data_IF_854630205737
#
_entry.id   IF_854630205737
#
_cell.length_a   1.000
_cell.length_b   1.000
_cell.length_c   1.000
_cell.angle_alpha   90.00
_cell.angle_beta   90.00
_cell.angle_gamma   90.00
#
_symmetry.space_group_name_H-M   'P 1'
#
loop_
_entity.id
_entity.type
_entity.pdbx_description
1 polymer ?
#
# COMPACT_ATOMS: atom_id res chain seq x y z
N UNK A 1 4.22 4.06 38.87
CA UNK A 1 4.24 4.52 37.25
C UNK A 1 4.54 6.28 37.51
N UNK A 2 5.64 6.66 37.17
CA UNK A 2 6.52 7.89 36.81
C UNK A 2 5.61 8.64 35.92
N UNK A 3 6.11 9.70 36.04
CA UNK A 3 5.49 11.11 34.49
C UNK A 3 6.12 10.31 33.30
N UNK A 4 7.20 9.99 33.81
CA UNK A 4 8.15 9.26 32.20
C UNK A 4 7.67 8.19 32.13
N UNK A 5 6.85 7.38 32.72
CA UNK A 5 6.13 6.12 31.76
C UNK A 5 4.80 6.38 31.23
N UNK A 6 4.10 7.50 31.70
CA UNK A 6 3.24 8.19 30.98
C UNK A 6 3.25 8.36 30.11
N UNK A 7 4.27 9.44 29.72
CA UNK A 7 4.92 9.69 28.37
C UNK A 7 5.35 8.75 27.42
N UNK A 8 5.64 7.51 27.64
CA UNK A 8 6.41 6.64 27.02
C UNK A 8 5.51 5.35 26.51
N UNK A 9 4.42 5.44 27.33
CA UNK A 9 3.10 4.54 26.86
C UNK A 9 2.08 5.39 26.23
N UNK A 10 2.09 6.69 26.07
CA UNK A 10 1.39 7.74 25.30
C UNK A 10 1.93 7.86 23.59
N UNK A 11 3.63 7.58 23.74
CA UNK A 11 4.17 7.43 22.30
C UNK A 11 3.89 6.13 21.38
N UNK A 12 3.77 5.00 22.67
CA UNK A 12 2.98 3.70 22.48
C UNK A 12 2.35 3.79 21.68
N UNK A 13 0.75 4.22 22.52
CA UNK A 13 0.13 4.14 21.70
C UNK A 13 0.15 5.24 20.45
N UNK A 14 0.25 6.52 20.11
CA UNK A 14 0.38 7.26 19.18
C UNK A 14 0.96 6.22 18.04
N UNK A 15 2.14 5.64 18.10
CA UNK A 15 2.71 5.04 17.17
C UNK A 15 1.66 3.64 16.55
N UNK A 16 1.07 3.02 17.31
CA UNK A 16 0.39 1.75 17.29
C UNK A 16 -1.03 2.36 16.29
N UNK A 17 -1.58 3.82 16.69
CA UNK A 17 -2.30 4.62 16.12
C UNK A 17 -2.10 4.66 14.66
N UNK A 18 -0.98 4.85 14.34
CA UNK A 18 -0.82 5.52 12.84
C UNK A 18 -0.19 4.17 12.38
N UNK A 19 0.28 2.68 12.80
CA UNK A 19 0.01 1.57 12.37
C UNK A 19 -1.28 1.31 12.22
N UNK A 20 -2.12 1.35 13.14
CA UNK A 20 -3.43 0.90 12.87
C UNK A 20 -4.27 1.44 11.96
N UNK A 21 -3.98 2.46 11.53
CA UNK A 21 -4.71 3.63 10.74
C UNK A 21 -4.46 3.36 9.19
N UNK A 22 -2.98 3.18 9.27
CA UNK A 22 -2.25 2.79 7.63
C UNK A 22 -2.80 1.29 7.56
N UNK A 23 -2.67 0.55 8.28
CA UNK A 23 -3.22 -0.88 7.71
C UNK A 23 -5.04 -0.81 7.62
N UNK A 24 -5.50 -0.02 7.87
CA UNK A 24 -6.81 -0.15 7.95
C UNK A 24 -7.21 0.50 6.48
N UNK A 25 -6.53 1.82 6.41
CA UNK A 25 -6.81 2.86 5.30
C UNK A 25 -6.55 1.55 4.40
N UNK A 26 -5.21 1.14 4.24
CA UNK A 26 -4.29 0.60 3.14
C UNK A 26 -4.95 -0.97 2.49
N UNK A 27 -5.50 -1.85 3.92
CA UNK A 27 -6.12 -2.52 3.88
C UNK A 27 -7.73 -2.55 3.08
N UNK A 28 -8.74 -1.53 3.12
CA UNK A 28 -9.52 -0.92 2.27
C UNK A 28 -9.21 -0.62 1.21
N UNK A 29 -8.15 0.22 0.78
CA UNK A 29 -7.80 0.61 -0.54
C UNK A 29 -7.48 -0.77 -1.41
N UNK A 30 -7.11 -1.82 -0.82
CA UNK A 30 -6.18 -3.34 -1.66
C UNK A 30 -7.82 -3.97 -1.84
N UNK A 31 -9.12 -3.90 -1.71
CA UNK A 31 -10.21 -4.68 -2.29
C UNK A 31 -10.37 -4.24 -3.90
N UNK A 32 -11.12 -5.00 -4.09
CA UNK A 32 -11.33 -5.05 -5.47
C UNK A 32 -12.57 -3.92 -5.95
N UNK A 33 -12.35 -2.80 -7.06
CA UNK A 33 -13.52 -1.94 -7.06
C UNK A 33 -15.35 -3.11 -7.23
N UNK A 34 -15.83 -2.08 -6.46
CA UNK A 34 -17.43 -2.92 -6.72
C UNK A 34 -17.90 -2.54 -7.81
N UNK A 35 -18.33 -4.10 -8.46
CA UNK A 35 -19.14 -4.06 -9.62
C UNK A 35 -20.89 -3.46 -9.65
N UNK A 36 -20.88 -2.54 -9.83
CA UNK A 36 -21.65 -1.53 -9.92
C UNK A 36 -22.31 -2.48 -11.39
N UNK A 37 -23.99 -2.67 -11.57
CA UNK A 37 -24.35 -2.87 -12.64
C UNK A 37 -25.51 -1.69 -12.69
N UNK A 38 -25.17 -0.73 -14.02
CA UNK A 38 -25.66 0.28 -14.32
C UNK A 38 -26.90 0.08 -14.83
N UNK A 39 -28.25 0.53 -14.56
CA UNK A 39 -29.32 0.17 -14.76
C UNK A 39 -29.97 0.05 -16.35
N UNK A 40 -28.87 0.89 -17.00
CA UNK A 40 -28.72 0.92 -18.60
C UNK A 40 -27.69 0.20 -19.05
N UNK A 41 -27.93 -0.97 -19.36
CA UNK A 41 -26.80 -1.83 -20.19
C UNK A 41 -25.25 -1.26 -21.26
N UNK A 42 -25.27 0.13 -21.00
CA UNK A 42 -23.79 0.24 -21.00
C UNK A 42 -22.60 0.43 -20.09
N UNK A 43 -21.69 -0.54 -20.21
CA UNK A 43 -20.78 -0.72 -19.28
C UNK A 43 -19.92 0.68 -19.71
N UNK A 44 -19.79 1.21 -18.58
CA UNK A 44 -19.28 2.89 -18.73
C UNK A 44 -18.38 2.95 -17.29
N UNK A 45 -17.05 2.58 -17.97
CA UNK A 45 -15.62 3.18 -17.66
C UNK A 45 -15.07 2.16 -16.12
N UNK A 46 -14.99 0.74 -17.11
CA UNK A 46 -13.80 -0.23 -16.23
C UNK A 46 -12.87 -0.23 -16.49
N UNK A 47 -12.63 0.69 -17.63
CA UNK A 47 -11.35 0.84 -18.10
C UNK A 47 -10.16 1.87 -17.30
N UNK A 48 -10.41 2.80 -16.48
CA UNK A 48 -9.92 3.43 -15.93
C UNK A 48 -9.07 3.12 -14.79
N UNK A 49 -9.25 1.56 -14.05
CA UNK A 49 -8.89 1.18 -12.73
C UNK A 49 -8.05 -0.11 -13.62
N UNK A 50 -8.00 -0.62 -14.68
CA UNK A 50 -7.33 -1.62 -14.85
C UNK A 50 -5.69 -1.60 -15.37
N UNK A 51 -5.33 -0.40 -15.18
CA UNK A 51 -4.00 0.04 -15.18
C UNK A 51 -3.24 -0.05 -14.20
N UNK A 52 -4.12 -0.65 -13.15
CA UNK A 52 -3.00 -0.54 -11.71
C UNK A 52 -3.70 -2.04 -10.75
N UNK A 53 -3.53 -2.92 -11.84
CA UNK A 53 -3.76 -4.02 -11.21
C UNK A 53 -2.85 -4.32 -9.88
N UNK A 54 -3.24 -4.68 -8.67
CA UNK A 54 -2.33 -5.52 -7.42
C UNK A 54 -1.74 -6.44 -7.77
N UNK A 55 -0.20 -6.36 -7.58
CA UNK A 55 0.71 -7.12 -7.79
C UNK A 55 0.26 -8.54 -6.55
N UNK A 56 0.26 -9.37 -7.06
CA UNK A 56 -0.23 -10.56 -6.43
C UNK A 56 0.75 -11.35 -5.52
N UNK A 57 1.11 -11.96 -4.88
CA UNK A 57 2.14 -12.52 -4.07
C UNK A 57 1.74 -13.92 -4.18
N UNK A 58 2.71 -15.00 -4.63
CA UNK A 58 2.35 -16.06 -5.05
C UNK A 58 2.86 -16.96 -3.85
N UNK A 59 2.83 -17.60 -3.54
CA UNK A 59 3.65 -19.21 -2.76
C UNK A 59 5.39 -18.71 -3.01
N UNK A 60 5.52 -18.94 -4.28
CA UNK A 60 6.53 -19.33 -4.85
C UNK A 60 7.40 -17.44 -4.49
N UNK A 61 7.18 -16.31 -4.68
CA UNK A 61 7.46 -14.88 -4.25
C UNK A 61 7.73 -14.98 -3.30
N UNK A 62 6.67 -15.47 -2.00
CA UNK A 62 6.40 -15.57 -0.58
C UNK A 62 7.93 -15.86 -0.20
N UNK A 63 8.14 -17.45 -0.70
CA UNK A 63 9.52 -18.53 0.33
C UNK A 63 10.50 -17.20 -0.21
N UNK A 64 10.90 -16.28 -1.55
CA UNK A 64 12.05 -15.64 -1.64
C UNK A 64 12.29 -14.12 -1.10
N UNK A 65 11.24 -13.73 -0.22
CA UNK A 65 11.04 -13.01 1.01
C UNK A 65 12.33 -12.84 1.57
N UNK A 66 12.54 -13.49 2.56
CA UNK A 66 13.46 -13.78 3.50
C UNK A 66 15.06 -13.55 3.00
N UNK A 67 15.16 -13.95 1.47
CA UNK A 67 16.53 -14.94 0.98
C UNK A 67 16.92 -13.05 0.00
N UNK A 68 15.72 -12.57 -0.88
CA UNK A 68 16.06 -11.31 -0.69
C UNK A 68 16.19 -10.06 0.48
N UNK A 69 15.81 -10.22 1.49
CA UNK A 69 15.72 -9.52 2.35
C UNK A 69 17.42 -9.71 2.86
N UNK A 70 17.78 -10.79 3.05
CA UNK A 70 19.10 -11.12 3.52
C UNK A 70 20.28 -10.87 2.27
N UNK A 71 20.00 -10.82 1.52
CA UNK A 71 21.08 -10.56 0.13
C UNK A 71 20.89 -8.73 0.10
N UNK A 72 19.56 -8.32 0.36
CA UNK A 72 19.94 -6.76 0.52
C UNK A 72 20.36 -6.47 1.28
N UNK A 73 19.99 -6.38 2.82
CA UNK A 73 20.80 -6.55 3.92
C UNK A 73 21.65 -6.84 3.89
N UNK A 74 22.21 -7.81 3.58
CA UNK A 74 23.89 -7.78 3.52
C UNK A 74 24.57 -7.37 3.20
N UNK A 75 24.17 -7.06 1.50
CA UNK A 75 24.70 -6.51 0.61
C UNK A 75 25.06 -4.65 1.31
N UNK A 76 23.84 -4.25 1.42
CA UNK A 76 23.80 -3.02 2.18
C UNK A 76 24.94 -2.76 3.45
N UNK A 77 25.33 -4.18 3.93
CA UNK A 77 26.22 -3.99 5.27
C UNK A 77 27.58 -3.81 4.53
N UNK A 78 27.57 -5.00 3.37
CA UNK A 78 29.17 -4.28 2.74
C UNK A 78 29.07 -2.83 2.26
N UNK A 79 28.18 -2.40 1.62
CA UNK A 79 27.99 -0.89 1.37
C UNK A 79 29.00 0.19 2.30
N UNK A 80 28.18 -0.33 3.56
CA UNK A 80 28.63 1.11 4.86
C UNK A 80 29.88 0.96 5.04
N UNK A 81 29.97 -0.66 4.75
CA UNK A 81 31.35 -1.16 5.88
C UNK A 81 32.30 -0.64 4.80
N UNK A 82 32.42 -0.52 3.38
CA UNK A 82 33.39 -0.59 2.52
C UNK A 82 33.30 1.09 2.04
N UNK A 83 32.37 1.39 1.99
CA UNK A 83 32.14 2.83 1.32
C UNK A 83 31.63 3.62 1.71
N UNK A 84 31.20 3.62 3.10
CA UNK A 84 30.54 4.43 3.97
C UNK A 84 29.38 4.89 3.96
N UNK A 85 28.67 5.99 5.10
CA UNK A 85 27.48 5.76 5.17
C UNK A 85 27.08 6.99 4.61
N UNK A 86 27.77 7.89 4.03
CA UNK A 86 27.44 9.04 2.88
C UNK A 86 27.11 8.50 1.53
N UNK A 87 27.27 7.69 0.72
CA UNK A 87 27.37 7.18 -0.25
C UNK A 87 26.07 6.44 -0.45
N UNK A 88 25.77 5.59 0.47
CA UNK A 88 24.24 4.87 0.86
C UNK A 88 23.01 5.71 1.11
N UNK A 89 23.43 6.85 2.10
CA UNK A 89 22.58 8.02 2.49
C UNK A 89 22.37 8.32 1.13
N UNK A 90 22.88 9.09 0.45
CA UNK A 90 22.54 10.01 -1.10
C UNK A 90 21.97 8.80 -1.85
N UNK A 91 22.32 7.82 -2.27
CA UNK A 91 21.52 6.76 -3.10
C UNK A 91 20.27 6.65 -2.74
N UNK A 92 19.69 5.78 -1.36
CA UNK A 92 18.30 5.60 -0.92
C UNK A 92 17.82 7.17 -1.07
N UNK A 93 18.22 8.37 -0.74
CA UNK A 93 17.62 9.72 -0.85
C UNK A 93 16.70 9.87 -1.69
N UNK A 94 17.79 9.44 -3.37
CA UNK A 94 17.31 9.28 -4.32
C UNK A 94 15.95 8.50 -4.60
N UNK A 95 16.16 7.48 -4.44
CA UNK A 95 15.30 6.45 -3.68
C UNK A 95 14.31 6.71 -3.75
N UNK A 96 14.04 7.27 -2.01
CA UNK A 96 13.12 7.86 -1.40
C UNK A 96 12.30 8.80 -2.18
N UNK A 97 12.42 9.80 -2.55
CA UNK A 97 12.26 10.60 -3.68
C UNK A 97 11.35 10.43 -4.72
N UNK A 98 12.46 9.87 -5.29
CA UNK A 98 11.12 9.67 -6.40
C UNK A 98 9.87 8.43 -6.15
N UNK A 99 10.18 7.54 -5.10
CA UNK A 99 9.35 6.48 -4.51
C UNK A 99 7.74 7.62 -4.04
N UNK A 100 8.70 8.30 -2.95
CA UNK A 100 7.85 9.52 -2.48
C UNK A 100 6.84 10.53 -3.40
N UNK A 101 7.61 10.98 -4.44
CA UNK A 101 6.61 11.45 -5.24
C UNK A 101 5.22 10.80 -5.95
N UNK A 102 5.19 9.83 -6.11
CA UNK A 102 4.53 8.61 -6.96
C UNK A 102 3.69 7.91 -5.55
N UNK A 103 4.19 7.70 -4.24
CA UNK A 103 3.31 7.22 -3.39
C UNK A 103 2.66 8.27 -2.82
N UNK A 104 3.39 9.43 -2.08
CA UNK A 104 2.64 10.89 -1.95
C UNK A 104 1.51 10.97 -2.79
N UNK A 105 1.30 11.58 -4.00
CA UNK A 105 0.80 11.96 -5.09
C UNK A 105 -0.63 10.50 -4.76
N UNK A 106 -0.47 9.28 -4.99
CA UNK A 106 -1.28 8.45 -4.90
C UNK A 106 -2.17 8.07 -3.41
N UNK A 107 -1.33 8.48 -2.45
CA UNK A 107 -2.03 8.64 -0.79
C UNK A 107 -2.99 9.92 -0.76
N UNK A 108 -2.37 10.86 -1.33
CA UNK A 108 -3.07 12.28 -1.44
C UNK A 108 -4.48 12.19 -2.64
N UNK A 109 -4.28 11.28 -3.40
CA UNK A 109 -5.68 10.88 -4.39
C UNK A 109 -6.41 10.28 -3.75
N UNK A 110 -5.94 9.55 -3.06
CA UNK A 110 -6.80 8.37 -2.57
C UNK A 110 -7.42 8.91 -1.27
N UNK A 111 -7.22 9.67 -0.43
CA UNK A 111 -7.84 10.86 0.62
C UNK A 111 -8.44 12.05 0.10
N UNK A 112 -8.49 12.38 -0.98
CA UNK A 112 -9.35 13.35 -1.33
C UNK A 112 -10.61 12.72 -2.01
N UNK A 113 -10.50 11.43 -2.59
CA UNK A 113 -11.37 10.62 -3.37
C UNK A 113 -12.27 10.22 -2.28
N UNK A 114 -11.62 9.72 -0.97
CA UNK A 114 -12.53 9.50 0.22
C UNK A 114 -13.17 11.05 0.56
N UNK A 115 -12.78 11.31 0.81
CA UNK A 115 -13.23 12.90 1.63
C UNK A 115 -14.49 13.63 0.77
N UNK A 116 -14.32 13.34 -0.85
CA UNK A 116 -15.37 14.24 -1.79
C UNK A 116 -16.35 13.07 -2.05
N UNK A 117 -15.85 11.96 -2.07
CA UNK A 117 -17.03 10.48 -1.94
C UNK A 117 -16.97 10.50 -3.32
N UNK A 118 -17.16 9.17 -3.86
CA UNK A 118 -17.29 8.42 -4.89
C UNK A 118 -18.19 9.12 -6.15
N UNK A 119 -19.10 9.01 -5.79
CA UNK A 119 -20.32 9.97 -6.89
C UNK A 119 -20.07 11.07 -7.35
N UNK A 120 -19.02 12.18 -6.80
CA UNK A 120 -18.47 13.48 -7.43
C UNK A 120 -17.09 12.97 -7.28
N UNK A 121 -16.21 12.12 -7.20
CA UNK A 121 -15.24 12.03 -8.11
C UNK A 121 -15.44 11.36 -9.34
N UNK A 122 -16.15 10.81 -9.64
CA UNK A 122 -16.56 10.15 -11.22
C UNK A 122 -17.40 11.48 -11.82
N UNK A 123 -17.20 12.30 -11.04
CA UNK A 123 -18.60 13.53 -12.46
C UNK A 123 -17.36 14.45 -13.26
N UNK A 124 -15.99 14.24 -12.58
CA UNK A 124 -15.04 15.07 -13.06
C UNK A 124 -14.81 14.32 -14.15
N UNK A 125 -14.00 15.10 -15.42
CA UNK A 125 -13.39 15.17 -16.77
C UNK A 125 -12.40 14.12 -16.51
N UNK A 126 -11.92 13.31 -17.62
CA UNK A 126 -10.64 12.16 -17.28
C UNK A 126 -10.18 13.00 -18.94
N UNK A 127 -8.95 13.34 -18.52
CA UNK A 127 -7.84 13.75 -19.34
C UNK A 127 -6.77 12.58 -19.50
N UNK A 128 -7.15 12.00 -20.71
CA UNK A 128 -6.33 11.14 -21.36
C UNK A 128 -5.05 11.81 -22.15
N UNK A 129 -4.39 10.93 -21.95
CA UNK A 129 -2.62 11.94 -22.55
C UNK A 129 -1.84 10.58 -23.44
N UNK A 130 -1.92 9.95 -24.77
CA UNK A 130 -1.74 9.10 -25.29
C UNK A 130 -0.63 9.81 -26.18
N UNK A 131 0.72 9.19 -25.77
CA UNK A 131 1.68 9.19 -26.98
C UNK A 131 1.60 8.29 -27.82
N UNK A 132 1.10 8.75 -29.36
CA UNK A 132 1.21 7.96 -30.43
C UNK A 132 2.27 7.78 -31.02
N UNK A 133 3.10 6.83 -31.26
CA UNK A 133 4.43 7.20 -32.20
C UNK A 133 3.87 5.62 -33.55
N UNK A 134 2.90 5.91 -34.59
CA UNK A 134 2.39 5.73 -35.60
C UNK A 134 1.36 5.00 -35.26
N UNK A 135 0.75 3.50 -35.59
CA UNK A 135 -0.36 2.75 -35.63
C UNK A 135 -0.69 1.66 -34.10
N UNK A 136 0.38 2.23 -33.25
CA UNK A 136 0.88 1.89 -31.84
C UNK A 136 0.49 3.06 -30.58
N UNK A 137 -0.55 3.00 -29.99
CA UNK A 137 -0.43 3.87 -28.70
C UNK A 137 0.71 3.04 -27.71
N UNK A 138 1.96 3.67 -27.67
CA UNK A 138 3.00 3.39 -26.50
C UNK A 138 3.43 3.43 -25.42
N UNK A 139 2.13 4.38 -25.18
CA UNK A 139 1.64 5.08 -23.87
C UNK A 139 0.28 5.73 -23.71
N UNK A 140 -0.37 5.12 -23.08
CA UNK A 140 -1.87 5.96 -22.74
C UNK A 140 -2.26 6.21 -21.47
N UNK A 141 -2.08 7.36 -20.58
CA UNK A 141 -2.54 7.79 -19.63
C UNK A 141 -3.24 8.23 -19.70
N UNK A 142 -4.62 7.41 -18.28
CA UNK A 142 -5.87 8.41 -18.04
C UNK A 142 -5.94 9.08 -16.81
N UNK A 143 -6.14 10.32 -17.03
CA UNK A 143 -5.79 10.95 -15.67
C UNK A 143 -6.94 11.54 -15.08
N UNK A 144 -7.59 11.98 -14.29
CA UNK A 144 -8.19 12.83 -13.72
C UNK A 144 -8.18 13.89 -13.44
N UNK A 145 -8.88 14.86 -14.22
CA UNK A 145 -8.69 17.17 -13.73
C UNK A 145 -7.99 16.64 -11.95
N UNK A 146 -8.53 15.95 -11.28
CA UNK A 146 -8.42 16.52 -9.84
C UNK A 146 -6.99 15.80 -9.80
N UNK A 147 -6.91 14.76 -10.03
CA UNK A 147 -5.54 13.83 -10.13
C UNK A 147 -4.30 14.86 -10.56
N UNK A 148 -4.28 15.30 -11.26
CA UNK A 148 -3.51 15.89 -12.45
C UNK A 148 -2.74 17.53 -11.19
N UNK A 149 -3.67 18.30 -10.46
CA UNK A 149 -3.47 19.22 -9.54
C UNK A 149 -2.68 18.40 -8.00
N UNK A 150 -3.37 17.28 -8.02
CA UNK A 150 -2.80 16.58 -6.42
C UNK A 150 -1.34 16.13 -6.48
N UNK A 151 -0.78 15.61 -7.46
CA UNK A 151 0.60 15.47 -7.99
C UNK A 151 1.51 16.44 -7.15
N UNK A 152 1.66 17.50 -7.68
CA UNK A 152 2.70 18.61 -6.81
C UNK A 152 2.09 18.46 -5.89
N UNK A 153 1.44 18.62 -5.08
CA UNK A 153 0.85 18.28 -3.49
C UNK A 153 1.35 17.40 -2.97
N UNK A 154 0.95 16.25 -3.51
CA UNK A 154 1.47 14.55 -2.52
C UNK A 154 2.80 14.38 -3.06
N UNK A 155 3.75 15.30 -3.98
CA UNK A 155 4.99 15.19 -4.02
C UNK A 155 5.86 16.42 -3.04
N UNK A 156 5.27 16.99 -2.64
CA UNK A 156 5.91 18.22 -1.73
C UNK A 156 6.34 17.54 -0.09
N UNK A 157 5.90 16.28 0.24
CA UNK A 157 6.53 15.90 1.26
C UNK A 157 8.08 15.35 1.12
N UNK A 158 8.28 14.49 -0.13
CA UNK A 158 8.94 14.36 -0.31
C UNK A 158 10.31 14.92 -1.15
N UNK A 159 9.78 16.50 -1.83
CA UNK A 159 10.67 17.54 -1.94
C UNK A 159 11.58 17.98 -1.09
N UNK A 160 10.32 18.39 -0.24
CA UNK A 160 10.70 19.13 1.49
C UNK A 160 11.92 18.22 1.91
N UNK A 161 11.64 16.88 2.04
CA UNK A 161 12.78 15.80 2.65
C UNK A 161 13.74 15.87 2.17
N UNK A 162 13.71 16.23 0.91
CA UNK A 162 15.21 15.71 0.39
C UNK A 162 16.11 17.31 -0.12
N UNK A 163 15.34 18.34 -0.51
CA UNK A 163 15.85 19.57 -0.65
C UNK A 163 15.62 20.47 -0.09
N UNK A 164 14.83 20.28 1.36
CA UNK A 164 14.57 21.04 2.23
C UNK A 164 16.22 21.59 3.10
N UNK A 165 15.61 22.71 4.06
CA UNK A 165 16.83 23.09 5.34
C UNK A 165 17.08 21.31 6.13
N UNK A 166 18.24 21.36 6.69
CA UNK A 166 18.34 20.90 7.58
C UNK A 166 17.75 20.13 8.41
N UNK A 167 16.68 21.23 8.97
CA UNK A 167 16.08 21.09 9.91
C UNK A 167 14.50 20.55 9.46
N UNK A 168 14.26 21.00 8.17
CA UNK A 168 13.03 20.10 7.28
C UNK A 168 13.46 18.48 7.39
N UNK A 169 14.70 18.30 6.97
CA UNK A 169 14.65 16.71 7.07
C UNK A 169 14.48 15.72 8.29
N UNK A 170 15.19 16.45 9.29
CA UNK A 170 14.60 16.29 11.02
C UNK A 170 13.29 15.87 11.13
N UNK A 171 12.47 16.75 10.64
CA UNK A 171 10.66 16.74 10.69
C UNK A 171 9.98 15.21 10.60
N UNK A 172 9.96 14.80 12.04
CA UNK A 172 8.88 13.66 12.35
C UNK A 172 7.81 13.62 11.45
N UNK A 173 7.01 15.05 11.79
CA UNK A 173 5.82 14.84 10.39
C UNK A 173 5.75 14.89 9.24
N UNK A 174 6.86 14.95 8.75
CA UNK A 174 7.33 14.50 7.04
C UNK A 174 7.92 13.35 7.07
N UNK A 175 8.18 12.83 7.98
CA UNK A 175 9.25 11.11 7.86
C UNK A 175 7.72 10.66 7.97
N UNK A 176 7.03 10.48 8.81
CA UNK A 176 5.94 10.16 9.05
C UNK A 176 4.56 10.09 7.79
N UNK A 177 4.17 11.43 7.30
CA UNK A 177 3.96 11.19 6.38
C UNK A 177 4.15 10.53 4.74
N UNK A 178 5.68 10.67 4.87
CA UNK A 178 6.35 9.71 3.31
C UNK A 178 6.19 7.93 4.05
N UNK A 179 5.99 7.87 5.19
CA UNK A 179 6.09 6.62 6.03
C UNK A 179 4.58 5.93 5.41
N UNK A 180 3.86 6.81 6.05
CA UNK A 180 1.93 6.36 5.67
C UNK A 180 2.16 6.56 4.23
N UNK A 181 2.12 6.91 3.24
CA UNK A 181 2.17 7.15 2.33
C UNK A 181 2.49 6.05 1.34
N UNK A 182 3.99 5.46 1.71
CA UNK A 182 4.87 4.60 1.86
C UNK A 182 4.00 2.97 1.59
N UNK A 183 3.60 3.01 3.05
CA UNK A 183 2.71 1.88 3.70
C UNK A 183 1.43 1.84 3.03
N UNK A 184 0.73 2.78 3.24
CA UNK A 184 -0.71 2.72 2.35
C UNK A 184 -0.48 2.02 0.61
N UNK A 185 0.51 2.94 0.14
CA UNK A 185 0.68 2.33 -1.25
C UNK A 185 1.42 0.78 -1.65
N UNK A 186 2.23 0.43 -0.64
CA UNK A 186 2.33 -0.81 -0.62
C UNK A 186 1.32 -1.93 -0.03
N UNK A 187 0.55 -1.45 0.65
CA UNK A 187 -1.15 -2.17 1.22
C UNK A 187 -1.58 -2.58 0.39
N UNK A 188 -1.63 -1.19 -0.84
CA UNK A 188 -2.89 -1.28 -1.72
C UNK A 188 -1.97 -2.11 -3.17
N UNK A 189 -0.99 -2.22 -3.32
CA UNK A 189 -0.39 -2.89 -4.35
C UNK A 189 0.16 -3.86 -4.26
N UNK A 190 0.87 -4.07 -3.14
CA UNK A 190 1.22 -5.62 -2.91
C UNK A 190 0.62 -6.47 -1.90
N UNK A 191 -0.37 -7.57 -2.44
CA UNK A 191 -1.28 -7.92 -2.03
C UNK A 191 -0.60 -9.88 -1.96
N UNK A 192 -1.21 -10.48 -0.90
CA UNK A 192 -1.21 -12.05 -0.64
C UNK A 192 -2.72 -12.22 -1.56
N UNK A 193 -2.26 -13.69 -2.32
CA UNK A 193 -3.12 -14.47 -2.81
C UNK A 193 -3.77 -15.30 -2.48
N UNK A 194 -3.52 -15.75 -1.34
CA UNK A 194 -4.00 -17.21 -0.53
C UNK A 194 -3.33 -17.34 0.67
N UNK A 195 -4.03 -17.89 1.72
CA UNK A 195 -4.35 -18.14 3.00
C UNK A 195 -2.28 -18.68 3.47
N UNK A 196 -2.28 -19.54 2.31
CA UNK A 196 -1.25 -20.45 2.58
C UNK A 196 0.35 -19.06 2.52
N UNK A 197 0.24 -18.65 1.52
CA UNK A 197 1.43 -17.75 0.95
C UNK A 197 1.26 -16.88 2.27
N UNK A 198 0.41 -16.28 2.74
CA UNK A 198 0.50 -15.30 4.03
C UNK A 198 1.24 -16.22 4.87
N UNK A 199 1.23 -17.22 5.22
CA UNK A 199 1.78 -18.44 6.26
C UNK A 199 3.26 -18.65 6.26
N UNK A 200 3.34 -18.54 4.82
CA UNK A 200 4.51 -18.92 4.22
C UNK A 200 5.47 -17.96 4.44
N UNK A 201 4.78 -16.68 3.65
CA UNK A 201 5.65 -15.28 4.04
C UNK A 201 6.36 -14.57 5.20
N UNK A 202 4.77 -15.41 6.27
CA UNK A 202 5.33 -14.52 7.94
C UNK A 202 6.17 -15.70 8.42
N UNK A 203 5.84 -16.86 8.46
CA UNK A 203 6.66 -18.15 9.14
C UNK A 203 8.24 -17.56 8.41
N UNK A 204 8.30 -17.66 6.96
CA UNK A 204 9.57 -16.90 7.03
C UNK A 204 10.36 -15.79 7.33
N UNK A 205 9.58 -14.95 7.55
CA UNK A 205 9.81 -13.60 8.04
C UNK A 205 10.09 -13.72 9.20
N UNK A 206 9.72 -14.25 10.22
CA UNK A 206 10.17 -14.58 11.68
C UNK A 206 11.22 -15.36 11.64
N UNK A 207 11.35 -16.72 10.86
CA UNK A 207 12.96 -16.90 10.86
C UNK A 207 14.11 -15.84 10.82
N UNK A 208 13.77 -15.07 9.96
CA UNK A 208 14.50 -14.36 9.13
C UNK A 208 15.10 -13.05 10.34
N UNK A 209 14.31 -12.80 10.84
CA UNK A 209 14.07 -11.73 12.17
C UNK A 209 15.17 -12.15 13.14
N UNK A 210 14.33 -13.62 13.61
CA UNK A 210 15.45 -14.28 15.00
C UNK A 210 16.86 -14.05 14.55
N UNK A 211 17.29 -14.63 13.20
CA UNK A 211 18.71 -14.93 12.68
C UNK A 211 19.44 -13.39 12.33
N UNK A 212 18.62 -12.63 11.86
CA UNK A 212 19.19 -11.11 11.64
C UNK A 212 19.45 -10.38 13.18
N UNK A 213 18.10 -10.66 13.58
CA UNK A 213 18.83 -9.74 14.90
C UNK A 213 19.21 -10.21 16.15
N UNK A 214 19.15 -11.62 16.37
CA UNK A 214 20.13 -12.02 17.95
C UNK A 214 20.93 -12.86 17.22
N UNK A 215 21.49 -13.56 15.51
CA UNK A 215 22.02 -14.34 15.52
C UNK A 215 23.55 -13.16 14.93
N UNK A 216 23.09 -11.96 13.99
CA UNK A 216 24.18 -11.18 14.11
C UNK A 216 24.20 -9.91 14.23
N UNK A 217 25.34 -8.56 14.23
CA UNK A 217 25.36 -7.53 14.34
C UNK A 217 24.68 -6.55 13.27
N UNK A 218 24.64 -7.23 11.91
CA UNK A 218 24.44 -6.89 10.71
C UNK A 218 23.04 -6.05 10.66
N UNK A 219 22.04 -6.23 11.41
CA UNK A 219 20.85 -5.69 11.22
C UNK A 219 21.13 -4.27 11.90
N UNK A 220 21.75 -4.00 13.14
CA UNK A 220 21.89 -3.32 13.82
C UNK A 220 22.89 -1.97 13.47
N UNK A 221 24.07 -2.67 12.92
CA UNK A 221 25.17 -1.78 12.25
C UNK A 221 24.24 -0.71 10.80
N UNK A 222 23.64 -1.51 9.87
CA UNK A 222 22.73 -1.01 9.04
C UNK A 222 22.31 0.26 9.29
N UNK A 223 20.72 -0.25 10.86
CA UNK A 223 20.00 0.59 10.99
C UNK A 223 20.68 1.48 11.77
N UNK A 224 21.88 1.47 12.36
CA UNK A 224 22.45 2.72 12.60
C UNK A 224 23.17 3.94 11.52
N UNK A 225 23.24 3.25 10.31
CA UNK A 225 24.20 4.10 9.48
C UNK A 225 22.92 4.82 8.69
N UNK A 226 21.89 3.91 8.33
CA UNK A 226 20.63 4.73 7.43
C UNK A 226 19.76 5.59 7.83
N UNK A 227 20.17 6.84 7.57
CA UNK A 227 18.80 7.89 7.42
C UNK A 227 17.64 8.39 6.67
N UNK A 228 16.87 8.00 6.31
CA UNK A 228 15.89 7.51 5.03
C UNK A 228 14.64 7.34 6.12
N UNK A 229 13.76 7.93 5.37
CA UNK A 229 12.16 7.91 6.17
C UNK A 229 11.12 6.84 5.76
N UNK A 230 11.67 5.81 6.78
CA UNK A 230 11.47 4.59 6.39
C UNK A 230 11.00 3.50 8.03
N UNK A 231 10.26 4.85 8.71
CA UNK A 231 9.96 4.72 10.17
C UNK A 231 9.08 5.69 10.77
N UNK A 232 8.03 5.02 10.81
CA UNK A 232 7.15 5.93 12.04
C UNK A 232 7.70 6.58 13.25
N UNK A 233 8.03 7.87 13.51
CA UNK A 233 7.96 8.84 14.56
C UNK A 233 6.95 9.14 15.37
N UNK A 234 7.26 8.52 16.79
CA UNK A 234 6.62 9.70 17.57
C UNK A 234 7.41 10.12 19.07
N UNK A 235 6.81 11.66 19.79
CA UNK A 235 7.99 12.31 20.68
C UNK A 235 7.89 11.11 21.41
N UNK A 236 8.68 11.37 22.64
CA UNK A 236 8.94 10.27 23.98
C UNK A 236 8.44 11.21 24.67
N UNK A 237 7.47 12.38 24.98
CA UNK A 237 7.38 13.16 25.93
C UNK A 237 6.08 13.97 24.85
N UNK A 238 5.30 13.58 26.09
CA UNK A 238 3.87 14.84 25.47
C UNK A 238 3.83 16.27 25.80
N UNK A 239 4.95 16.86 26.51
CA UNK A 239 5.07 18.10 26.61
C UNK A 239 6.36 17.77 24.89
N UNK A 240 6.11 18.92 24.27
CA UNK A 240 6.61 19.45 22.81
C UNK A 240 8.03 19.64 23.02
N UNK A 241 8.88 19.24 24.08
CA UNK A 241 10.20 19.04 24.09
C UNK A 241 11.16 17.82 23.66
N UNK A 242 11.57 18.13 22.92
CA UNK A 242 12.78 17.47 21.72
C UNK A 242 13.48 16.03 22.55
N UNK A 243 13.55 16.79 23.76
CA UNK A 243 14.92 16.34 24.25
C UNK A 243 14.61 14.86 24.99
N UNK A 244 13.83 14.35 24.97
CA UNK A 244 13.82 12.88 25.10
C UNK A 244 13.95 11.77 24.15
N UNK A 245 14.19 12.21 22.73
CA UNK A 245 13.91 11.72 21.42
C UNK A 245 13.18 11.23 20.92
N UNK A 246 12.57 10.17 19.60
CA UNK A 246 11.42 9.75 19.22
C UNK A 246 12.03 8.35 19.82
N UNK A 247 10.62 7.71 20.17
CA UNK A 247 10.12 6.02 19.53
C UNK A 247 9.84 5.87 18.08
N UNK A 248 10.45 4.92 17.23
CA UNK A 248 10.55 4.45 15.97
C UNK A 248 9.63 3.26 15.81
N UNK A 249 8.81 2.63 15.01
CA UNK A 249 8.49 1.37 14.42
C UNK A 249 9.08 1.74 13.02
N UNK A 250 9.61 0.80 12.50
CA UNK A 250 9.77 0.17 11.06
C UNK A 250 8.63 -0.20 10.30
N UNK A 251 8.85 0.67 8.92
CA UNK A 251 7.53 0.27 7.76
C UNK A 251 7.41 -1.16 7.65
N UNK A 252 8.25 -2.13 7.51
CA UNK A 252 8.17 -3.71 7.49
C UNK A 252 7.10 -4.04 8.38
N UNK A 253 7.25 -3.86 9.86
CA UNK A 253 6.97 -4.40 11.04
C UNK A 253 5.15 -3.80 10.83
N UNK A 254 4.64 -3.08 9.60
CA UNK A 254 3.41 -2.15 9.68
C UNK A 254 3.06 -2.76 8.55
N UNK A 255 3.64 -3.27 7.00
CA UNK A 255 3.50 -3.51 5.65
C UNK A 255 3.30 -5.21 5.76
N UNK A 256 4.62 -6.03 6.35
CA UNK A 256 4.32 -7.43 6.62
C UNK A 256 3.31 -7.75 7.12
N UNK A 257 3.00 -7.32 7.96
CA UNK A 257 1.25 -8.15 8.83
C UNK A 257 0.40 -7.69 8.45
N UNK A 258 0.47 -6.23 8.16
CA UNK A 258 -0.44 -5.59 7.04
C UNK A 258 -1.17 -5.98 6.03
N UNK A 259 -0.07 -6.78 5.26
CA UNK A 259 -0.54 -7.40 3.88
C UNK A 259 -1.53 -8.71 4.37
N UNK A 260 -0.88 -9.02 5.20
CA UNK A 260 -2.01 -10.37 5.91
C UNK A 260 -3.33 -9.80 6.60
N UNK A 261 -3.28 -8.74 6.73
CA UNK A 261 -4.69 -8.30 7.53
C UNK A 261 -5.52 -7.89 6.64
N UNK A 262 -5.23 -7.52 5.29
CA UNK A 262 -5.61 -6.65 4.06
C UNK A 262 -6.22 -8.41 3.57
N UNK A 263 -5.80 -9.31 3.32
CA UNK A 263 -6.16 -10.53 2.46
C UNK A 263 -7.17 -11.17 3.79
N UNK A 264 -7.12 -10.99 5.37
CA UNK A 264 -8.72 -11.02 5.95
C UNK A 264 -9.73 -10.64 5.57
N UNK A 265 -9.42 -9.44 5.08
CA UNK A 265 -10.32 -8.20 4.49
C UNK A 265 -10.89 -8.76 3.57
N UNK A 266 -9.86 -9.15 2.22
CA UNK A 266 -10.40 -9.91 0.95
C UNK A 266 -11.26 -10.80 0.90
N UNK A 267 -10.98 -11.96 2.13
CA UNK A 267 -11.48 -13.16 2.26
C UNK A 267 -13.01 -13.16 2.86
N UNK A 268 -13.13 -11.74 3.88
CA UNK A 268 -14.07 -11.54 4.23
C UNK A 268 -15.25 -11.06 3.05
N UNK A 269 -14.69 -10.14 1.95
CA UNK A 269 -15.62 -9.78 1.29
C UNK A 269 -16.01 -10.52 -0.16
N UNK A 270 -14.75 -11.87 -0.22
CA UNK A 270 -15.34 -13.05 -0.50
C UNK A 270 -16.40 -14.05 0.08
N UNK A 271 -16.81 -13.94 1.02
CA UNK A 271 -17.72 -14.67 2.17
C UNK A 271 -18.89 -13.67 1.69
N UNK A 272 -19.00 -12.50 2.03
CA UNK A 272 -20.25 -11.44 1.91
C UNK A 272 -20.94 -12.36 0.72
N UNK A 273 -20.26 -12.31 -0.27
CA UNK A 273 -20.53 -11.69 -1.89
C UNK A 273 -21.06 -13.79 -1.84
N UNK A 274 -20.30 -14.04 -1.47
CA UNK A 274 -20.94 -15.89 -1.44
C UNK A 274 -22.11 -15.65 -0.92
N UNK A 275 -22.62 -14.52 -0.12
CA UNK A 275 -24.19 -14.86 1.02
C UNK A 275 -24.91 -14.09 -0.26
N UNK A 276 -24.92 -13.92 -1.07
CA UNK A 276 -25.48 -12.64 -1.80
C UNK A 276 -25.31 -11.35 -1.59
N UNK A 277 -26.58 -10.90 -2.56
CA UNK A 277 -26.44 -9.14 -2.55
C UNK A 277 -26.72 -8.30 -1.46
N UNK A 278 -27.40 -8.73 -0.96
CA UNK A 278 -28.45 -8.22 0.36
C UNK A 278 -27.51 -8.32 1.94
N UNK A 279 -26.46 -9.13 1.95
CA UNK A 279 -25.80 -10.26 2.87
C UNK A 279 -25.00 -8.42 3.52
N UNK A 280 -25.16 -8.37 4.64
CA UNK A 280 -24.51 -7.63 5.58
C UNK A 280 -22.79 -7.78 5.46
N UNK A 281 -21.68 -6.90 5.06
CA UNK A 281 -20.46 -7.50 5.12
C UNK A 281 -19.75 -7.30 6.52
N UNK A 282 -19.95 -8.41 6.76
CA UNK A 282 -19.33 -8.91 8.18
C UNK A 282 -17.79 -9.15 8.24
N UNK A 283 -16.77 -8.44 8.64
CA UNK A 283 -15.51 -8.81 8.82
C UNK A 283 -14.72 -9.43 9.84
N UNK A 284 -15.64 -10.39 10.12
CA UNK A 284 -14.68 -11.52 11.74
C UNK A 284 -13.23 -11.69 11.22
N UNK A 285 -13.14 -11.75 9.92
CA UNK A 285 -11.29 -12.25 10.14
C UNK A 285 -10.37 -11.02 10.10
N UNK A 286 -11.09 -10.15 9.41
CA UNK A 286 -10.30 -8.48 9.40
C UNK A 286 -10.02 -8.07 11.02
N UNK A 287 -11.37 -7.97 11.75
CA UNK A 287 -11.07 -7.26 13.33
C UNK A 287 -10.60 -8.38 14.10
N UNK A 288 -10.33 -9.92 13.44
CA UNK A 288 -9.46 -10.35 14.56
C UNK A 288 -8.16 -10.66 14.42
N UNK A 289 -7.66 -10.37 12.93
CA UNK A 289 -6.60 -10.43 12.28
C UNK A 289 -5.93 -8.87 12.82
N UNK A 290 -6.85 -7.72 12.92
CA UNK A 290 -6.04 -6.27 13.27
C UNK A 290 -6.07 -6.29 14.71
N UNK A 291 -6.78 -6.58 15.57
CA UNK A 291 -6.79 -7.11 16.83
C UNK A 291 -5.49 -7.78 17.39
N UNK A 292 -5.13 -8.88 16.33
CA UNK A 292 -3.82 -9.53 16.74
C UNK A 292 -2.59 -8.76 16.81
N UNK A 293 -3.19 -8.32 15.54
CA UNK A 293 -1.50 -6.76 14.94
C UNK A 293 -1.41 -6.16 16.40
N UNK A 294 -2.38 -5.64 16.54
CA UNK A 294 -2.60 -4.60 17.59
C UNK A 294 -1.98 -5.46 19.40
N UNK A 295 -2.02 -6.33 19.34
CA UNK A 295 -1.95 -7.55 20.43
C UNK A 295 -0.30 -7.50 20.65
N UNK A 296 -0.37 -8.47 19.47
CA UNK A 296 1.47 -8.45 18.99
C UNK A 296 2.09 -7.09 19.36
N UNK A 297 1.87 -5.87 18.88
CA UNK A 297 2.78 -4.83 18.38
C UNK A 297 2.75 -4.45 20.29
N UNK A 298 1.45 -4.24 20.92
CA UNK A 298 1.43 -4.34 22.35
C UNK A 298 2.28 -5.27 23.18
N UNK A 299 2.72 -6.23 23.00
CA UNK A 299 3.47 -7.37 22.95
C UNK A 299 5.07 -7.17 23.50
N UNK A 300 5.20 -6.75 22.32
CA UNK A 300 6.59 -6.39 21.55
C UNK A 300 7.14 -5.45 22.15
N UNK A 301 6.24 -4.38 22.55
CA UNK A 301 6.12 -2.76 22.76
C UNK A 301 6.74 -2.81 24.43
N UNK A 302 5.92 -3.95 25.24
CA UNK A 302 5.94 -4.45 26.93
C UNK A 302 7.22 -5.17 26.66
N UNK A 303 7.64 -6.17 26.21
CA UNK A 303 9.21 -6.76 26.23
C UNK A 303 10.05 -6.12 26.61
N UNK A 304 10.30 -4.78 25.09
CA UNK A 304 11.52 -4.46 25.13
C UNK A 304 11.30 -3.04 25.99
N UNK A 305 10.05 -2.43 26.82
CA UNK A 305 10.49 -1.90 27.91
C UNK A 305 10.93 -2.55 29.04
N UNK A 306 10.48 -3.94 29.44
CA UNK A 306 11.22 -4.46 30.55
C UNK A 306 12.17 -5.29 30.47
N UNK A 307 12.71 -5.99 29.22
CA UNK A 307 14.21 -5.87 29.21
C UNK A 307 15.12 -4.79 28.42
N UNK A 308 14.61 -3.75 28.62
CA UNK A 308 15.68 -2.36 27.47
C UNK A 308 16.45 -3.45 26.51
N UNK A 309 15.63 -4.17 25.89
CA UNK A 309 16.58 -4.57 24.78
C UNK A 309 15.51 -4.31 23.56
N UNK A 310 16.10 -3.98 22.23
CA UNK A 310 15.62 -4.31 20.57
C UNK A 310 14.89 -5.72 20.53
N UNK A 311 13.68 -5.69 20.59
CA UNK A 311 13.32 -6.97 20.25
C UNK A 311 12.78 -6.96 18.70
N UNK A 312 12.70 -8.06 17.44
CA UNK A 312 11.94 -8.31 16.69
C UNK A 312 10.88 -8.21 16.89
N UNK A 313 9.86 -7.18 16.27
CA UNK A 313 8.35 -7.20 16.08
C UNK A 313 8.04 -8.55 15.53
N UNK A 314 8.39 -8.76 14.04
CA UNK A 314 7.32 -9.68 13.59
C UNK A 314 8.08 -10.91 14.01
N UNK A 315 8.34 -11.33 15.20
CA UNK A 315 8.77 -12.40 16.29
C UNK A 315 7.13 -12.72 17.09
N UNK A 316 6.77 -11.35 17.27
CA UNK A 316 5.36 -11.56 17.86
C UNK A 316 4.41 -11.47 16.93
N UNK A 317 3.78 -10.68 16.32
CA UNK A 317 3.61 -10.37 15.11
C UNK A 317 2.95 -11.26 13.96
N UNK A 318 4.09 -11.94 14.09
CA UNK A 318 3.65 -13.13 13.04
C UNK A 318 3.43 -14.25 13.38
N UNK A 319 3.43 -14.91 14.84
CA UNK A 319 2.71 -16.20 15.11
C UNK A 319 0.84 -15.38 15.49
N UNK A 320 1.10 -14.49 15.93
CA UNK A 320 -0.40 -13.43 16.65
C UNK A 320 -1.45 -13.40 15.04
N UNK A 321 -0.93 -12.79 14.11
CA UNK A 321 -1.51 -12.70 12.88
C UNK A 321 -1.94 -14.07 12.21
N UNK A 322 -1.21 -15.13 12.63
CA UNK A 322 -1.55 -16.63 11.82
C UNK A 322 -2.42 -16.81 13.13
N UNK A 323 -2.12 -17.21 14.28
CA UNK A 323 -2.90 -17.86 15.09
C UNK A 323 -4.36 -17.44 15.29
N UNK A 324 -4.43 -15.86 14.86
CA UNK A 324 -5.42 -15.30 14.77
C UNK A 324 -6.64 -15.66 13.52
N UNK A 325 -6.20 -15.96 12.39
CA UNK A 325 -6.86 -16.45 11.39
C UNK A 325 -7.68 -18.24 11.43
N UNK A 326 -6.12 -18.74 11.74
CA UNK A 326 -6.52 -19.95 12.15
C UNK A 326 -7.63 -20.13 13.40
N UNK A 327 -7.19 -19.38 14.33
CA UNK A 327 -8.50 -19.58 15.81
C UNK A 327 -9.76 -19.52 15.07
N UNK A 328 -9.95 -18.03 14.37
CA UNK A 328 -11.37 -17.29 13.68
C UNK A 328 -11.65 -18.81 12.79
N UNK A 329 -10.99 -19.37 11.90
CA UNK A 329 -11.28 -20.53 10.98
C UNK A 329 -11.70 -21.48 11.66
N UNK A 330 -11.40 -22.07 12.56
CA UNK A 330 -11.55 -23.25 13.33
C UNK A 330 -13.01 -23.20 14.44
N UNK A 331 -12.86 -21.89 14.89
CA UNK A 331 -14.16 -21.40 15.64
C UNK A 331 -15.36 -21.24 14.57
N UNK A 332 -15.39 -21.16 13.75
CA UNK A 332 -16.43 -20.99 12.53
C UNK A 332 -16.68 -22.57 11.71
N UNK A 333 -15.40 -23.02 11.72
CA UNK A 333 -15.99 -24.89 11.06
C UNK A 333 -15.36 -24.29 9.78
N UNK A 334 -14.72 -22.96 9.12
CA UNK A 334 -14.56 -22.79 7.86
C UNK A 334 -13.11 -23.06 7.22
N UNK A 335 -12.70 -23.73 8.68
CA UNK A 335 -10.78 -23.77 7.82
C UNK A 335 -10.34 -24.16 6.56
N UNK A 336 -11.46 -25.32 6.31
CA UNK A 336 -11.01 -25.92 4.74
C UNK A 336 -10.99 -25.17 3.37
N UNK A 337 -12.41 -24.53 3.58
CA UNK A 337 -12.74 -23.34 2.74
C UNK A 337 -11.76 -22.43 2.83
N UNK A 338 -10.91 -21.57 3.89
CA UNK A 338 -10.27 -20.70 3.82
C UNK A 338 -8.89 -21.68 3.34
N UNK A 339 -8.35 -22.26 4.12
CA UNK A 339 -7.17 -22.74 3.54
C UNK A 339 -7.21 -23.05 1.60
N UNK A 340 -8.34 -23.73 0.95
CA UNK A 340 -8.49 -23.77 -0.60
C UNK A 340 -8.29 -22.46 -0.84
N UNK A 341 -8.87 -21.27 -0.73
CA UNK A 341 -8.94 -19.81 -1.44
C UNK A 341 -7.81 -19.36 -2.01
N UNK A 342 -8.13 -18.68 -2.99
CA UNK A 342 -7.24 -18.23 -3.56
C UNK A 342 -7.80 -17.18 -4.26
N UNK A 343 -7.45 -15.98 -4.56
CA UNK A 343 -8.35 -14.86 -4.75
C UNK A 343 -7.46 -14.44 -5.88
N UNK A 344 -5.90 -14.92 -6.70
CA UNK A 344 -5.85 -15.21 -8.17
C UNK A 344 -6.81 -15.90 -9.25
N UNK A 345 -7.06 -17.13 -9.22
CA UNK A 345 -8.22 -17.73 -9.71
C UNK A 345 -9.28 -17.46 -9.95
N UNK A 346 -10.15 -16.46 -8.76
CA UNK A 346 -11.45 -15.62 -8.69
C UNK A 346 -11.43 -14.43 -10.25
N UNK A 347 -10.22 -13.86 -10.35
CA UNK A 347 -9.92 -12.47 -11.08
C UNK A 347 -9.46 -13.21 -12.70
N UNK A 348 -9.22 -14.48 -12.67
CA UNK A 348 -9.32 -15.19 -13.95
C UNK A 348 -10.12 -15.50 -14.49
N UNK A 349 -11.14 -15.90 -13.25
CA UNK A 349 -12.29 -16.68 -13.79
C UNK A 349 -13.31 -15.67 -13.84
N UNK A 350 -13.31 -14.57 -13.39
CA UNK A 350 -14.45 -13.24 -13.90
C UNK A 350 -13.19 -12.46 -15.02
N UNK A 351 -12.59 -12.26 -15.27
CA UNK A 351 -11.75 -12.18 -16.66
C UNK A 351 -12.65 -13.03 -18.07
N UNK A 352 -12.20 -14.23 -17.92
CA UNK A 352 -12.96 -15.24 -18.94
C UNK A 352 -14.29 -15.19 -19.08
N UNK A 353 -15.12 -14.92 -18.20
CA UNK A 353 -16.83 -14.88 -18.01
C UNK A 353 -16.94 -13.37 -18.63
N UNK A 354 -16.22 -12.47 -19.11
CA UNK A 354 -16.21 -11.39 -20.07
C UNK A 354 -16.39 -11.70 -21.23
N UNK A 355 -17.63 -11.51 -22.10
CA UNK A 355 -17.84 -11.67 -23.64
C UNK A 355 -16.76 -10.49 -24.25
N UNK A 356 -15.81 -10.81 -24.90
CA UNK A 356 -14.72 -10.37 -25.64
C UNK A 356 -15.87 -9.69 -26.95
N UNK A 357 -15.85 -8.50 -26.67
CA UNK A 357 -16.34 -7.32 -28.18
C UNK A 357 -15.76 -8.28 -28.79
N UNK A 358 -16.38 -8.58 -30.36
CA UNK A 358 -15.68 -9.18 -31.52
C UNK A 358 -15.23 -7.44 -32.09
N UNK A 359 -14.14 -8.37 -32.56
CA UNK A 359 -13.47 -7.73 -33.57
C UNK A 359 -14.12 -7.43 -34.65
N UNK A 360 -14.24 -6.38 -34.92
CA UNK A 360 -15.21 -6.54 -36.37
C UNK A 360 -14.12 -6.50 -38.01
N UNK A 361 -14.53 -7.15 -38.68
CA UNK A 361 -13.21 -7.25 -40.16
C UNK A 361 -13.27 -6.15 -40.33
N UNK A 362 -12.10 -5.55 -40.81
CA UNK A 362 -11.51 -4.37 -41.87
C UNK A 362 -12.79 -4.11 -43.20
N UNK A 363 -13.38 -3.03 -43.11
CA UNK A 363 -14.17 -2.93 -44.20
C UNK A 363 -13.25 -1.60 -45.09
N UNK A 364 -12.33 -2.27 -45.88
CA UNK A 364 -11.75 -1.21 -46.99
C UNK A 364 -12.42 -0.55 -47.88
N UNK A 365 -12.10 0.89 -47.70
CA UNK A 365 -12.87 1.83 -48.29
C UNK A 365 -11.20 3.08 -48.76
N UNK A 366 -10.50 3.80 -49.75
CA UNK A 366 -9.85 4.04 -50.21
C UNK A 366 -10.15 5.80 -50.16
N UNK A 367 -10.08 6.56 -49.78
CA UNK A 367 -9.81 7.77 -49.85
C UNK A 367 -8.50 8.71 -49.72
N UNK A 368 -8.04 9.08 -50.85
CA UNK A 368 -6.10 10.23 -50.58
C UNK A 368 -6.60 11.46 -49.73
N UNK A 369 -5.69 11.68 -48.85
CA UNK A 369 -4.91 13.13 -48.83
C UNK A 369 -4.17 13.59 -47.73
N UNK A 370 -2.90 13.85 -47.88
CA UNK A 370 -1.62 14.13 -47.12
C UNK A 370 -2.10 15.23 -46.36
N UNK A 371 -1.68 15.27 -45.03
CA UNK A 371 -0.73 15.88 -44.66
C UNK A 371 0.13 16.26 -43.49
N UNK A 372 1.12 16.30 -42.92
CA UNK A 372 2.00 15.91 -42.08
C UNK A 372 1.59 16.97 -40.76
N UNK A 373 1.22 16.43 -39.47
CA UNK A 373 1.27 17.68 -38.58
C UNK A 373 1.39 16.92 -37.11
N UNK A 374 2.86 17.16 -36.37
CA UNK A 374 3.12 16.74 -35.26
C UNK A 374 2.07 17.93 -34.18
N UNK A 375 1.09 16.94 -34.08
CA UNK A 375 -0.03 17.60 -32.72
C UNK A 375 0.23 16.85 -31.67
N UNK A 376 0.08 17.72 -30.47
CA UNK A 376 -0.04 17.25 -29.39
C UNK A 376 -1.51 17.65 -28.78
N UNK A 377 -2.66 16.53 -29.15
CA UNK A 377 -4.18 16.47 -29.26
C UNK A 377 -4.35 16.77 -27.95
N UNK A 378 -4.62 17.56 -27.21
CA UNK A 378 -5.42 17.91 -25.38
C UNK A 378 -6.98 17.76 -26.14
N UNK A 379 -7.86 16.57 -25.92
CA UNK A 379 -9.36 16.82 -26.37
C UNK A 379 -9.85 16.79 -24.50
N UNK A 380 -10.33 17.99 -24.47
CA UNK A 380 -11.51 18.29 -23.51
C UNK A 380 -12.81 17.76 -23.99
N UNK A 381 -13.83 17.10 -23.52
CA UNK A 381 -14.70 16.36 -23.88
C UNK A 381 -15.81 17.21 -22.92
N UNK A 382 -15.92 18.08 -23.11
CA UNK A 382 -17.49 19.36 -23.10
C UNK A 382 -18.92 18.88 -23.12
N UNK A 383 -19.39 18.02 -22.27
CA UNK A 383 -20.79 18.52 -22.49
C UNK A 383 -21.24 19.75 -22.45
N UNK A 384 -21.85 19.88 -23.19
CA UNK A 384 -22.94 21.37 -23.18
C UNK A 384 -24.11 21.05 -23.07
N UNK A 385 -25.41 21.17 -22.06
CA UNK A 385 -26.74 20.58 -22.44
C UNK A 385 -27.21 22.06 -23.29
N UNK A 386 -27.61 21.92 -24.23
CA UNK A 386 -28.50 22.58 -25.06
C UNK A 386 -29.79 22.21 -25.27
N UNK A 387 -30.56 23.23 -24.17
CA UNK A 387 -32.14 23.22 -23.87
C UNK A 387 -32.62 23.73 -24.94
N UNK A 388 -33.25 22.60 -25.88
CA UNK A 388 -34.17 23.22 -27.07
C UNK A 388 -35.84 23.62 -26.50
N UNK A 389 -35.81 25.45 -27.06
CA UNK A 389 -36.88 25.93 -26.86
C UNK A 389 -36.86 26.32 -28.29
N UNK A 390 -38.28 25.59 -28.93
CA UNK A 390 -38.91 27.01 -29.85
C UNK A 390 -40.18 25.91 -30.55
N UNK A 391 -41.10 26.40 -30.15
CA UNK A 391 -42.76 26.29 -30.74
C UNK A 391 -42.76 26.26 -32.42
#
# INVERSE_FOLDING_TARGET
MDAADWDLLSSYAGLLALAVFSIYTGSYGSLPAPKGKGKDGKKQDAEDDEDELPERLSSEDAWLFPVIGSVLLFGLYVIVKYFGREWINWVLQWYFTVAGVGSGSKALISLVRWLVGPTRWRQYETVKISVSRGSKDLLAWSLRTPSLYMIPFGALPSLIYTFGPSESRKSALLTDVLALSFSYNALCFLTLDSFKTGCILLSGLFLYDVWWVFGTEVMVKVATNLDVPIKLLWPKSLAFATDRGFTMLGLGDIVVPGMFVALALRYDQHRAAARGQHATFAKPYFYAALGAYVAGLGATMTVMHVFKAAQPALLYLSPACILSFITTALVRGEFKDAWTWNDQAEESEARSRRPSAASTPHEMSRANSSASANGVTLTSAGRRAEKAEAS
#
